data_IF_243993689819
#
_entry.id   IF_243993689819
#
_cell.length_a   1.000
_cell.length_b   1.000
_cell.length_c   1.000
_cell.angle_alpha   90.00
_cell.angle_beta   90.00
_cell.angle_gamma   90.00
#
_symmetry.space_group_name_H-M   'P 1'
#
loop_
_entity.id
_entity.type
_entity.pdbx_description
1 polymer ?
#
# COMPACT_ATOMS: atom_id res chain seq x y z
N UNK A 1 -22.14 0.61 -14.32
CA UNK A 1 -21.38 0.38 -13.11
C UNK A 1 -20.28 0.79 -12.45
N UNK A 2 -20.38 1.80 -11.64
CA UNK A 2 -19.23 1.85 -11.02
C UNK A 2 -18.49 1.60 -10.26
N UNK A 3 -16.92 0.92 -10.67
CA UNK A 3 -16.20 0.19 -10.10
C UNK A 3 -15.41 0.84 -9.41
N UNK A 4 -15.75 1.10 -7.97
CA UNK A 4 -14.81 1.57 -6.62
C UNK A 4 -13.85 0.89 -6.06
N UNK A 5 -12.43 1.68 -6.53
CA UNK A 5 -11.50 2.12 -6.73
C UNK A 5 -11.43 1.80 -5.21
N UNK A 6 -12.10 1.41 -4.23
CA UNK A 6 -11.55 1.33 -2.79
C UNK A 6 -12.29 -0.01 -1.71
N UNK A 7 -12.80 -1.04 -3.20
CA UNK A 7 -13.07 -2.22 -2.56
C UNK A 7 -12.59 -2.81 -2.17
N UNK A 8 -12.97 -2.98 -0.80
CA UNK A 8 -11.41 -4.18 0.15
C UNK A 8 -11.98 -5.60 -0.25
N UNK A 9 -11.53 -6.49 -0.60
CA UNK A 9 -11.16 -7.54 -1.00
C UNK A 9 -11.67 -8.32 0.76
N UNK A 10 -11.18 -9.88 0.78
CA UNK A 10 -11.17 -10.23 2.11
C UNK A 10 -9.37 -10.31 2.45
N UNK A 11 -9.13 -11.38 1.62
CA UNK A 11 -7.32 -11.37 2.35
C UNK A 11 -6.50 -10.76 2.35
N UNK A 12 -6.51 -10.19 0.57
CA UNK A 12 -5.46 -9.44 0.05
C UNK A 12 -5.88 -7.60 0.52
N UNK A 13 -6.92 -7.04 0.91
CA UNK A 13 -7.52 -5.71 1.25
C UNK A 13 -7.87 -5.12 0.10
N UNK A 14 -7.39 -4.18 0.17
CA UNK A 14 -8.31 -3.63 -1.48
C UNK A 14 -6.68 -3.71 -2.43
N UNK A 15 -7.09 -3.45 -4.03
CA UNK A 15 -6.53 -3.04 -4.90
C UNK A 15 -4.92 -2.87 -4.93
N UNK A 16 -5.14 -1.60 -4.32
CA UNK A 16 -3.39 -0.68 -3.74
C UNK A 16 -3.12 -1.66 -3.11
N UNK A 17 -3.48 -2.44 -1.91
CA UNK A 17 -2.52 -3.05 -1.03
C UNK A 17 -1.81 -4.49 -1.99
N UNK A 18 -3.03 -5.04 -2.49
CA UNK A 18 -2.28 -5.81 -3.77
C UNK A 18 -1.13 -5.24 -4.48
N UNK A 19 -1.39 -4.72 -4.97
CA UNK A 19 -0.46 -3.97 -5.68
C UNK A 19 0.96 -3.54 -5.06
N UNK A 20 1.04 -3.38 -3.97
CA UNK A 20 2.22 -2.88 -3.21
C UNK A 20 2.88 -4.12 -2.77
N UNK A 21 1.90 -5.56 -2.71
CA UNK A 21 2.62 -6.41 -1.71
C UNK A 21 3.64 -7.08 -3.51
N UNK A 22 2.83 -6.47 -3.93
CA UNK A 22 3.41 -7.54 -5.70
C UNK A 22 4.81 -6.79 -6.22
N UNK A 23 4.41 -5.48 -5.70
CA UNK A 23 5.63 -4.42 -5.84
C UNK A 23 5.14 -3.72 -7.61
N UNK A 24 4.39 -3.78 -7.80
CA UNK A 24 3.81 -3.12 -9.41
C UNK A 24 3.53 -1.58 -9.08
N UNK A 25 4.41 -0.87 -9.50
CA UNK A 25 4.45 0.69 -9.23
C UNK A 25 3.43 1.15 -9.91
N UNK A 26 3.82 0.56 -11.52
CA UNK A 26 2.75 1.64 -12.47
C UNK A 26 1.13 1.34 -12.13
N UNK A 27 0.83 0.28 -11.43
CA UNK A 27 -0.50 -0.28 -10.72
C UNK A 27 -0.62 1.27 -9.85
N UNK A 28 -0.14 0.65 -8.56
CA UNK A 28 0.03 1.85 -7.39
C UNK A 28 -0.33 3.44 -7.64
N UNK A 29 0.65 4.01 -9.01
CA UNK A 29 0.94 4.96 -9.56
C UNK A 29 -0.94 5.29 -10.44
N UNK A 30 -1.42 4.17 -11.29
CA UNK A 30 -3.00 4.70 -11.82
C UNK A 30 -3.67 4.46 -10.56
N UNK A 31 -3.74 3.67 -9.40
CA UNK A 31 -4.80 3.28 -8.42
C UNK A 31 -4.86 5.05 -7.47
N UNK A 32 -3.58 5.73 -7.37
CA UNK A 32 -3.60 6.97 -6.60
C UNK A 32 -4.01 7.95 -7.23
N UNK A 33 -3.97 7.55 -8.73
CA UNK A 33 -4.59 9.02 -9.83
C UNK A 33 -6.27 8.52 -9.63
N UNK A 34 -6.90 7.58 -9.39
CA UNK A 34 -7.82 7.20 -9.37
C UNK A 34 -8.73 7.67 -8.19
N UNK A 35 -7.85 8.24 -6.96
CA UNK A 35 -7.94 8.58 -5.79
C UNK A 35 -8.18 7.40 -5.27
N UNK A 36 -7.56 6.49 -5.14
CA UNK A 36 -7.55 5.03 -3.95
C UNK A 36 -6.97 5.63 -2.87
N UNK A 37 -8.09 5.17 -1.81
CA UNK A 37 -7.64 5.93 -0.64
C UNK A 37 -6.45 5.11 0.11
N UNK A 38 -5.34 5.76 0.36
CA UNK A 38 -4.10 5.59 0.63
C UNK A 38 -3.70 5.08 2.37
N UNK A 39 -4.53 5.02 3.03
CA UNK A 39 -4.57 4.64 5.05
C UNK A 39 -5.25 3.76 4.67
N UNK A 40 -6.37 3.00 4.12
CA UNK A 40 -7.52 2.01 4.18
C UNK A 40 -6.63 0.84 4.68
N UNK A 41 -7.24 0.53 6.25
CA UNK A 41 -6.79 -0.82 6.53
C UNK A 41 -7.55 -2.05 5.77
N UNK A 42 -6.78 -3.06 5.42
CA UNK A 42 -7.09 -4.04 5.16
C UNK A 42 -6.07 -5.44 4.83
N UNK A 43 -6.46 -6.39 5.06
CA UNK A 43 -6.16 -7.66 4.52
C UNK A 43 -4.90 -8.23 5.73
N UNK A 44 -4.03 -8.87 5.48
CA UNK A 44 -2.79 -9.16 6.35
C UNK A 44 -1.72 -7.85 6.66
N UNK A 45 -1.69 -6.90 6.04
CA UNK A 45 -0.86 -5.90 5.96
C UNK A 45 -1.27 -4.78 6.22
N UNK A 46 -2.15 -4.62 7.30
CA UNK A 46 -2.79 -3.06 7.68
C UNK A 46 -2.71 -1.85 6.53
N UNK A 47 -1.40 -1.81 5.76
CA UNK A 47 -1.72 -0.60 4.82
C UNK A 47 -1.02 -1.09 3.57
N UNK A 48 -1.00 -0.35 2.53
CA UNK A 48 -0.08 -0.74 1.14
C UNK A 48 1.08 -0.19 1.37
N UNK A 49 1.58 0.47 2.27
CA UNK A 49 2.60 0.93 3.06
C UNK A 49 3.30 -0.56 3.18
N UNK A 50 3.03 -1.08 4.65
CA UNK A 50 3.05 -2.05 5.09
C UNK A 50 3.54 -2.99 4.19
N UNK A 51 2.53 -3.18 3.47
CA UNK A 51 2.42 -4.28 1.95
C UNK A 51 4.32 -3.89 1.63
N UNK A 52 4.29 -3.16 0.86
CA UNK A 52 5.76 -2.86 0.45
C UNK A 52 6.89 -2.95 1.56
N UNK A 53 7.22 -2.49 2.47
CA UNK A 53 7.87 -2.75 3.58
C UNK A 53 8.44 -4.16 3.66
N UNK A 54 7.41 -4.72 4.08
CA UNK A 54 7.55 -6.31 4.18
C UNK A 54 8.28 -7.52 3.03
N UNK A 55 8.10 -6.63 1.96
CA UNK A 55 8.88 -7.39 0.90
C UNK A 55 9.94 -6.31 0.55
N UNK A 56 10.82 -5.22 1.06
CA UNK A 56 11.62 -4.30 0.68
C UNK A 56 12.87 -5.08 0.65
N UNK A 57 12.97 -5.97 1.39
CA UNK A 57 14.32 -6.82 1.59
C UNK A 57 14.28 -8.28 0.00
N UNK A 58 13.40 -8.35 -0.55
CA UNK A 58 12.92 -9.30 -1.48
C UNK A 58 13.69 -8.69 -3.15
N UNK A 59 13.34 -7.33 -3.61
CA UNK A 59 13.91 -6.75 -4.22
C UNK A 59 13.85 -5.09 -4.75
N UNK A 60 15.09 -4.57 -5.53
CA UNK A 60 14.70 -2.98 -5.56
C UNK A 60 13.41 -2.57 -6.17
N UNK A 61 12.48 -3.52 -6.23
CA UNK A 61 11.26 -2.44 -7.05
C UNK A 61 10.13 -1.99 -6.22
N UNK A 62 10.59 -2.47 -4.81
CA UNK A 62 9.26 -2.14 -3.62
C UNK A 62 9.99 -1.31 -3.23
N UNK A 63 11.13 -0.38 -3.18
CA UNK A 63 11.67 0.76 -2.85
C UNK A 63 10.99 1.97 -3.75
N UNK A 64 10.80 1.84 -4.97
CA UNK A 64 10.02 2.55 -5.43
C UNK A 64 9.04 2.59 -5.22
N UNK A 65 8.03 1.75 -5.31
CA UNK A 65 6.30 1.31 -4.31
C UNK A 65 6.17 2.42 -3.19
N UNK A 66 7.56 2.11 -2.38
CA UNK A 66 7.53 3.08 -0.89
C UNK A 66 7.72 4.34 -1.45
N UNK A 67 8.52 4.81 -2.00
CA UNK A 67 8.64 6.45 -2.26
C UNK A 67 7.05 6.84 -2.80
N UNK A 68 6.72 6.16 -3.74
CA UNK A 68 5.58 6.45 -4.33
C UNK A 68 4.21 6.69 -3.56
N UNK A 69 3.77 5.79 -2.19
CA UNK A 69 3.42 5.95 -1.32
C UNK A 69 3.62 6.88 -0.38
N UNK A 70 4.89 7.13 0.53
CA UNK A 70 5.18 8.14 0.72
C UNK A 70 4.89 9.73 0.13
N UNK A 71 5.45 10.24 -1.26
CA UNK A 71 5.00 10.75 -1.70
C UNK A 71 3.70 11.11 -1.97
N UNK A 72 2.73 10.14 -1.90
CA UNK A 72 1.42 10.63 -2.15
C UNK A 72 0.68 10.69 -0.67
N UNK A 73 1.27 10.55 0.61
CA UNK A 73 0.75 11.07 1.85
C UNK A 73 0.24 9.80 2.58
N UNK A 74 1.05 8.45 2.11
CA UNK A 74 1.02 7.62 3.41
C UNK A 74 1.56 7.57 4.25
N UNK A 75 0.74 7.15 5.55
CA UNK A 75 1.13 7.19 7.40
C UNK A 75 1.99 6.25 7.41
N UNK A 76 3.15 6.76 7.84
CA UNK A 76 4.58 5.53 8.41
C UNK A 76 4.25 5.76 10.01
N UNK A 77 2.94 5.80 10.41
CA UNK A 77 2.72 5.56 11.64
C UNK A 77 2.75 4.23 12.12
N UNK A 78 3.42 3.61 12.08
CA UNK A 78 3.63 2.52 13.34
C UNK A 78 3.92 3.38 14.22
N UNK A 79 2.54 3.25 15.36
CA UNK A 79 2.74 3.55 17.12
C UNK A 79 4.08 2.67 17.22
N UNK A 80 5.19 3.56 17.04
CA UNK A 80 6.78 3.17 17.25
C UNK A 80 6.29 3.17 18.84
N UNK A 81 5.98 1.85 19.29
CA UNK A 81 6.10 1.63 20.98
C UNK A 81 7.60 1.87 20.59
N UNK A 82 8.36 2.74 21.68
CA UNK A 82 9.36 2.69 22.05
C UNK A 82 8.87 2.13 23.60
N UNK A 83 8.98 0.96 23.82
CA UNK A 83 9.34 0.26 25.00
C UNK A 83 10.88 0.82 25.34
N UNK A 84 10.56 1.25 26.47
CA UNK A 84 11.63 1.89 27.41
C UNK A 84 12.49 0.85 28.12
#
# INVERSE_FOLDING_TARGET
MLADVNAQGRQYGNALQAASVGGHLEIVEILLEKGADINVPGGGYSSALHAAWSRKAWAPRYAEVIAALLKAGANDNVEESESE
#
